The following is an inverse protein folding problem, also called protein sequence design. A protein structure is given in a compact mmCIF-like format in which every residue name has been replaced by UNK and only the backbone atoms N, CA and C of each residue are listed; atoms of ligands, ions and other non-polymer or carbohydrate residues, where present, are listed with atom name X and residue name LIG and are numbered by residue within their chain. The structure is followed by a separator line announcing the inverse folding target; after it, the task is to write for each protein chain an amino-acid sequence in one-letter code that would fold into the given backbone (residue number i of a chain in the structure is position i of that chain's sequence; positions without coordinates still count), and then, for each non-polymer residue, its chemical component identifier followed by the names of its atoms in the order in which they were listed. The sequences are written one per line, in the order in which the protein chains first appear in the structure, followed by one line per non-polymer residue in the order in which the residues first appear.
data_IF_098298112922
#
_entry.id   IF_098298112922
#
_cell.length_a   1.000
_cell.length_b   1.000
_cell.length_c   1.000
_cell.angle_alpha   90.00
_cell.angle_beta   90.00
_cell.angle_gamma   90.00
#
_symmetry.space_group_name_H-M   'P 1'
#
loop_
_entity.id
_entity.type
_entity.pdbx_description
1 polymer ?
#
# COMPACT_ATOMS: atom_id res chain seq x y z
N UNK A 1 -0.63 28.46 13.47
CA UNK A 1 -0.83 27.99 12.01
C UNK A 1 0.09 26.69 11.91
N UNK A 2 1.36 26.75 12.75
CA UNK A 2 2.45 25.72 13.24
C UNK A 2 1.53 24.87 14.29
N UNK A 3 0.81 25.14 15.33
CA UNK A 3 -0.03 24.67 16.32
C UNK A 3 -0.57 23.44 15.49
N UNK A 4 -1.72 23.77 14.48
CA UNK A 4 -2.40 23.25 13.70
C UNK A 4 -1.78 22.15 12.42
N UNK A 5 -0.38 22.38 12.29
CA UNK A 5 0.39 21.40 11.03
C UNK A 5 1.07 20.43 12.36
N UNK A 6 1.62 20.63 13.62
CA UNK A 6 2.05 19.50 14.87
C UNK A 6 0.68 18.49 14.90
N UNK A 7 -0.61 19.23 15.52
CA UNK A 7 -1.42 18.25 15.40
C UNK A 7 -1.90 17.39 14.25
N UNK A 8 -2.16 17.90 13.21
CA UNK A 8 -2.26 17.23 11.83
C UNK A 8 -0.85 15.79 12.03
N UNK A 9 0.27 15.98 12.11
CA UNK A 9 1.37 15.56 12.19
C UNK A 9 1.07 14.15 13.41
N UNK A 10 0.76 14.43 14.90
CA UNK A 10 0.59 13.82 15.68
C UNK A 10 -0.62 13.09 15.82
N UNK A 11 -1.58 13.04 14.97
CA UNK A 11 -2.78 12.44 14.89
C UNK A 11 -2.41 11.48 13.76
N UNK A 12 -1.84 11.49 12.55
CA UNK A 12 -1.12 10.92 11.64
C UNK A 12 -0.11 10.09 12.49
N UNK A 13 0.91 10.25 13.21
CA UNK A 13 1.65 9.11 13.72
C UNK A 13 0.95 8.29 14.56
N UNK A 14 -0.31 8.99 15.46
CA UNK A 14 -0.98 7.94 16.41
C UNK A 14 -1.91 7.03 15.29
N UNK A 15 -2.20 7.57 14.05
CA UNK A 15 -3.20 6.60 13.31
C UNK A 15 -2.21 5.75 12.69
N UNK A 16 -0.96 5.66 12.08
CA UNK A 16 0.12 5.25 11.77
C UNK A 16 0.53 3.87 12.63
N UNK A 17 1.03 4.05 14.43
CA UNK A 17 1.47 3.36 15.21
C UNK A 17 0.09 2.20 15.87
N UNK A 18 -1.03 2.70 15.42
CA UNK A 18 -2.02 1.83 15.39
C UNK A 18 -2.29 0.50 14.45
N UNK A 19 -2.02 1.70 12.86
CA UNK A 19 -1.95 -0.15 11.98
C UNK A 19 -0.48 -1.05 12.34
N UNK A 20 0.23 -0.21 12.80
CA UNK A 20 1.74 -1.11 12.98
C UNK A 20 1.00 -2.16 14.01
N UNK A 21 0.80 -2.02 14.81
CA UNK A 21 0.17 -2.83 15.89
C UNK A 21 -0.87 -3.56 15.96
N UNK A 22 -1.37 -3.38 15.03
CA UNK A 22 -2.78 -4.19 14.52
C UNK A 22 -2.16 -5.24 13.47
N UNK A 23 -1.52 -4.64 12.21
CA UNK A 23 -0.16 -5.55 11.43
C UNK A 23 0.43 -6.51 12.02
N UNK A 24 1.35 -6.43 13.36
CA UNK A 24 1.96 -7.17 14.27
C UNK A 24 1.12 -8.57 14.44
N UNK A 25 -0.06 -7.92 15.50
CA UNK A 25 -1.57 -9.06 15.68
C UNK A 25 -1.88 -9.96 14.95
N UNK A 26 -1.78 -9.53 13.29
CA UNK A 26 -2.34 -10.36 12.27
C UNK A 26 -0.87 -11.35 11.98
N UNK A 27 0.30 -10.57 11.86
CA UNK A 27 1.70 -11.68 11.59
C UNK A 27 1.45 -12.62 12.56
N UNK A 28 1.20 -12.28 13.81
CA UNK A 28 1.67 -13.65 15.08
C UNK A 28 0.41 -14.68 14.50
N UNK A 29 -0.84 -13.90 13.96
CA UNK A 29 -1.88 -14.66 13.69
C UNK A 29 -1.39 -15.78 12.73
N UNK A 30 -1.37 -15.25 11.66
CA UNK A 30 -1.09 -15.98 10.42
C UNK A 30 0.04 -17.02 10.95
N UNK A 31 1.00 -17.39 12.09
CA UNK A 31 2.14 -18.15 12.24
C UNK A 31 1.01 -19.19 12.84
N UNK A 32 -0.43 -19.10 13.01
CA UNK A 32 -1.19 -20.17 13.80
C UNK A 32 -1.95 -20.35 13.54
N UNK A 33 -2.64 -19.30 12.69
CA UNK A 33 -4.19 -19.98 12.23
C UNK A 33 -4.06 -19.75 10.60
N UNK A 34 -4.58 -20.36 9.50
CA UNK A 34 -4.86 -20.63 8.76
C UNK A 34 -5.68 -19.47 8.13
N UNK A 35 -6.59 -19.61 8.62
CA UNK A 35 -8.35 -18.50 7.94
C UNK A 35 -8.19 -17.37 8.80
N UNK A 36 -7.46 -16.01 8.19
CA UNK A 36 -7.39 -14.72 8.69
C UNK A 36 -7.50 -13.65 7.48
N UNK A 37 -8.13 -14.55 6.74
CA UNK A 37 -8.22 -13.61 4.82
C UNK A 37 -9.42 -12.46 4.96
N UNK A 38 -10.11 -12.38 5.66
CA UNK A 38 -10.77 -10.94 5.54
C UNK A 38 -10.30 -10.21 6.97
N UNK A 39 -9.78 -10.17 7.33
CA UNK A 39 -8.96 -9.37 8.86
C UNK A 39 -7.97 -8.86 8.00
N UNK A 40 -7.27 -10.14 7.45
CA UNK A 40 -5.70 -8.96 6.27
C UNK A 40 -6.29 -8.12 5.43
N UNK A 41 -7.61 -8.25 4.62
CA UNK A 41 -8.06 -7.47 3.67
C UNK A 41 -8.62 -6.31 4.41
N UNK A 42 -9.53 -6.04 5.29
CA UNK A 42 -9.63 -4.81 6.52
C UNK A 42 -8.43 -3.93 6.65
N UNK A 43 -7.91 -4.85 7.24
CA UNK A 43 -6.73 -4.02 7.71
C UNK A 43 -5.74 -3.53 6.13
N UNK A 44 -5.31 -4.20 5.36
CA UNK A 44 -4.92 -3.46 3.83
C UNK A 44 -5.77 -2.41 3.44
N UNK A 45 -6.88 -2.32 3.42
CA UNK A 45 -7.94 -1.51 2.96
C UNK A 45 -7.39 -0.06 4.06
N UNK A 46 -7.24 -0.56 5.46
CA UNK A 46 -7.31 0.86 6.11
C UNK A 46 -5.68 1.36 6.00
N UNK A 47 -4.69 0.52 5.68
CA UNK A 47 -3.30 1.30 5.21
C UNK A 47 -3.63 1.69 4.15
N UNK A 48 -4.04 1.13 2.87
CA UNK A 48 -4.18 1.47 1.81
C UNK A 48 -4.93 3.16 2.13
N UNK A 49 -6.00 3.43 3.12
CA UNK A 49 -6.09 5.04 3.45
C UNK A 49 -5.38 5.68 3.66
N UNK A 50 -4.66 5.61 4.54
CA UNK A 50 -4.00 5.85 5.30
C UNK A 50 -2.89 6.47 4.46
N UNK A 51 -1.60 5.75 3.62
CA UNK A 51 -1.07 6.19 2.83
C UNK A 51 -1.64 7.08 1.48
N UNK A 52 -2.83 6.86 1.29
CA UNK A 52 -3.78 7.77 0.43
C UNK A 52 -3.35 9.54 1.05
N UNK A 53 -3.76 9.36 2.00
CA UNK A 53 -3.98 10.81 3.30
C UNK A 53 -2.54 11.36 3.27
N UNK A 54 -1.77 10.51 3.46
CA UNK A 54 -0.80 11.01 3.88
C UNK A 54 0.34 11.08 2.10
N UNK A 55 -0.18 11.18 1.27
CA UNK A 55 0.34 11.00 -0.14
C UNK A 55 0.58 12.01 -0.82
N UNK A 56 0.20 13.20 -0.10
CA UNK A 56 -0.81 14.49 -0.72
C UNK A 56 0.71 15.36 -1.45
N UNK A 57 1.77 15.28 -1.50
CA UNK A 57 3.04 16.10 -2.19
C UNK A 57 3.88 15.37 -3.03
N UNK A 58 5.05 15.61 -3.35
CA UNK A 58 6.23 15.51 -4.33
C UNK A 58 7.01 14.24 -3.93
N UNK A 59 7.40 14.39 -2.03
CA UNK A 59 7.74 13.59 -1.24
C UNK A 59 6.55 12.64 -1.00
N UNK A 60 5.76 12.43 -2.04
CA UNK A 60 4.15 11.20 -1.26
C UNK A 60 4.57 9.88 -2.10
N UNK A 61 4.97 10.45 -3.56
CA UNK A 61 5.64 9.29 -4.42
C UNK A 61 6.25 8.42 -4.26
N UNK A 62 7.29 7.93 -3.20
CA UNK A 62 7.96 7.15 -3.03
C UNK A 62 6.89 5.88 -1.63
N UNK A 63 6.00 6.93 -1.26
CA UNK A 63 5.35 5.63 -0.22
C UNK A 63 4.03 5.02 -1.05
N UNK A 64 3.10 5.37 -1.85
CA UNK A 64 2.62 5.11 -2.61
C UNK A 64 3.45 3.69 -3.67
N UNK A 65 4.61 4.31 -4.07
CA UNK A 65 5.66 3.31 -5.05
C UNK A 65 5.60 2.13 -3.65
N UNK A 66 6.63 2.47 -2.53
CA UNK A 66 6.96 1.34 -1.70
C UNK A 66 5.32 0.45 -1.59
N UNK A 67 4.22 1.26 -0.97
CA UNK A 67 2.87 0.44 -1.07
C UNK A 67 2.52 -0.70 -1.69
N UNK A 68 2.63 0.14 -3.02
CA UNK A 68 2.58 -1.19 -4.12
C UNK A 68 3.47 -2.30 -4.65
N UNK A 69 4.83 -1.75 -4.05
CA UNK A 69 5.34 -2.65 -4.05
C UNK A 69 5.06 -3.98 -2.94
N UNK A 70 4.77 -3.76 -1.77
CA UNK A 70 4.77 -4.36 -0.52
C UNK A 70 3.91 -5.96 -1.47
N UNK A 71 3.06 -5.84 -2.31
CA UNK A 71 2.43 -6.82 -2.57
C UNK A 71 3.15 -7.88 -3.98
N UNK A 72 4.38 -7.58 -4.42
CA UNK A 72 4.92 -8.03 -5.95
C UNK A 72 6.00 -8.53 -4.61
N UNK A 73 6.74 -10.13 -5.56
CA UNK A 73 8.04 -10.38 -5.09
C UNK A 73 8.72 -10.48 -6.28
N UNK A 74 10.23 -10.35 -6.51
CA UNK A 74 10.77 -10.14 -7.49
C UNK A 74 11.63 -11.10 -7.16
N UNK A 75 11.71 -12.51 -7.87
CA UNK A 75 12.64 -13.88 -7.50
C UNK A 75 14.15 -13.78 -7.93
N UNK A 76 15.39 -13.87 -6.92
CA UNK A 76 16.31 -13.45 -7.01
C UNK A 76 16.85 -14.14 -8.44
N UNK A 77 16.46 -14.99 -9.34
CA UNK A 77 16.67 -15.45 -10.71
C UNK A 77 16.19 -13.96 -11.56
N UNK A 78 15.80 -13.39 -11.49
CA UNK A 78 15.35 -12.33 -12.08
C UNK A 78 14.23 -13.26 -13.16
N UNK A 79 13.46 -13.46 -12.75
CA UNK A 79 11.72 -14.59 -13.24
C UNK A 79 10.93 -12.81 -13.26
N UNK A 80 9.61 -13.83 -13.48
CA UNK A 80 8.81 -12.92 -13.39
C UNK A 80 8.18 -12.52 -12.21
N UNK A 81 7.91 -11.74 -12.08
CA UNK A 81 7.15 -10.79 -10.95
C UNK A 81 6.10 -11.68 -10.26
N UNK A 82 6.06 -12.51 -9.22
CA UNK A 82 4.97 -13.06 -8.43
C UNK A 82 4.17 -12.17 -7.36
N UNK A 83 3.11 -12.30 -6.76
CA UNK A 83 2.26 -11.87 -5.81
C UNK A 83 2.92 -12.36 -4.41
N UNK A 84 2.85 -11.49 -3.84
CA UNK A 84 3.47 -11.73 -2.35
C UNK A 84 3.05 -12.95 -1.69
N UNK A 85 3.05 -13.58 -0.34
CA UNK A 85 2.08 -14.61 0.23
C UNK A 85 1.64 -13.62 0.84
N UNK A 86 0.44 -13.98 1.92
CA UNK A 86 -0.08 -13.11 2.54
C UNK A 86 0.72 -12.59 3.80
N UNK A 87 1.99 -13.52 4.48
CA UNK A 87 2.45 -13.72 5.52
C UNK A 87 3.72 -12.34 4.93
N UNK A 88 3.92 -12.37 3.87
CA UNK A 88 4.81 -11.10 3.26
C UNK A 88 4.51 -9.91 3.04
N UNK A 89 3.08 -9.64 2.44
CA UNK A 89 2.68 -8.75 2.42
C UNK A 89 2.53 -7.94 3.63
N UNK A 90 2.20 -8.40 4.47
CA UNK A 90 1.85 -8.09 6.32
C UNK A 90 3.16 -7.56 6.04
N UNK A 91 4.09 -8.20 6.48
CA UNK A 91 5.51 -7.56 6.73
C UNK A 91 6.34 -6.48 6.06
N UNK A 92 6.10 -6.72 4.77
CA UNK A 92 6.92 -5.55 3.94
C UNK A 92 5.60 -4.50 4.00
N UNK A 93 4.51 -4.49 4.46
CA UNK A 93 3.41 -3.05 4.61
C UNK A 93 3.52 -2.92 5.91
N UNK A 94 4.16 -3.58 7.19
CA UNK A 94 4.52 -3.47 8.12
C UNK A 94 5.81 -1.99 8.17
N UNK A 95 6.95 -2.80 7.56
CA UNK A 95 8.17 -2.01 7.03
C UNK A 95 7.65 -0.73 6.40
N UNK A 96 7.27 -0.80 5.27
CA UNK A 96 5.94 0.69 4.87
C UNK A 96 5.65 1.60 5.83
N UNK A 97 5.26 1.34 6.34
CA UNK A 97 4.17 1.97 7.90
C UNK A 97 5.64 2.63 8.88
N UNK A 98 6.31 1.69 9.07
CA UNK A 98 7.57 1.95 10.43
C UNK A 98 8.34 2.98 9.29
N UNK A 99 8.43 2.98 7.62
CA UNK A 99 9.65 3.96 7.17
C UNK A 99 8.25 5.45 7.34
N UNK A 100 7.23 5.45 7.32
CA UNK A 100 6.43 6.23 6.96
C UNK A 100 6.31 7.03 8.59
N UNK A 101 6.16 6.72 9.45
CA UNK A 101 6.36 6.96 10.86
C UNK A 101 7.74 7.83 10.96
N UNK A 102 8.50 6.79 10.58
CA UNK A 102 10.10 7.75 11.10
C UNK A 102 10.07 8.96 10.36
N UNK A 103 9.58 9.04 9.12
CA UNK A 103 9.28 10.04 8.05
C UNK A 103 9.10 11.08 8.76
N UNK A 104 7.91 10.44 9.22
CA UNK A 104 7.29 12.13 9.77
C UNK A 104 7.61 12.60 10.92
N UNK A 105 8.59 11.62 11.61
CA UNK A 105 8.64 11.84 13.22
C UNK A 105 9.81 12.68 12.85
N UNK A 106 10.55 12.56 11.69
CA UNK A 106 11.78 13.26 11.31
C UNK A 106 11.88 14.67 10.80
N UNK A 107 10.50 14.69 10.11
CA UNK A 107 10.22 16.26 9.35
C UNK A 107 9.62 17.58 9.96
N UNK A 108 10.59 18.43 9.94
CA UNK A 108 10.17 20.06 10.61
C UNK A 108 8.63 20.50 10.42
N UNK A 109 8.39 21.15 11.31
CA UNK A 109 7.16 21.29 11.01
C UNK A 109 6.65 22.04 9.69
N UNK A 110 7.58 23.49 9.58
CA UNK A 110 7.43 24.11 8.38
C UNK A 110 7.40 23.12 6.95
N UNK A 111 8.34 21.70 7.13
CA UNK A 111 8.35 20.81 5.79
C UNK A 111 6.83 19.88 5.72
N UNK A 112 5.78 19.90 7.01
CA UNK A 112 4.56 19.25 7.01
C UNK A 112 3.79 20.21 6.10
N UNK A 113 4.12 21.62 6.25
CA UNK A 113 2.70 22.12 4.98
C UNK A 113 2.89 22.06 3.85
N UNK A 114 3.90 21.70 3.33
CA UNK A 114 4.45 21.54 2.08
C UNK A 114 3.52 20.02 1.37
N UNK A 115 3.36 19.48 2.08
CA UNK A 115 2.83 17.86 2.30
C UNK A 115 1.61 18.02 1.90
N UNK A 116 1.04 19.13 2.79
CA UNK A 116 -0.43 19.48 3.24
C UNK A 116 -1.20 20.42 2.26
N UNK A 117 -0.09 20.64 0.89
CA UNK A 117 -0.80 21.66 0.30
C UNK A 117 -1.28 20.35 -1.32
N UNK A 118 -2.76 20.11 -1.26
CA UNK A 118 -3.61 19.64 -1.92
C UNK A 118 -3.38 19.77 -3.38
N UNK A 119 -2.42 19.33 -4.32
CA UNK A 119 -2.68 19.26 -5.12
C UNK A 119 -4.10 18.17 -6.14
N UNK A 120 -4.91 18.04 -6.37
CA UNK A 120 -5.87 17.49 -6.86
C UNK A 120 -5.56 16.04 -6.57
N UNK A 121 -6.04 15.16 -6.34
CA UNK A 121 -5.86 14.07 -6.32
C UNK A 121 -5.53 13.37 -7.69
N UNK A 122 -4.52 12.52 -7.82
CA UNK A 122 -4.46 12.16 -9.56
C UNK A 122 -5.26 11.54 -9.64
N UNK A 123 -6.03 11.43 -10.68
CA UNK A 123 -7.10 10.77 -11.32
C UNK A 123 -6.56 9.09 -10.90
N UNK A 124 -7.65 8.39 -10.31
CA UNK A 124 -7.20 6.75 -9.59
C UNK A 124 -6.98 5.73 -10.74
N UNK A 125 -5.64 5.25 -11.37
CA UNK A 125 -5.04 4.84 -12.32
C UNK A 125 -5.68 3.80 -12.26
N UNK A 126 -6.83 3.30 -11.70
CA UNK A 126 -7.67 1.84 -12.18
C UNK A 126 -9.19 2.30 -11.60
N UNK A 127 -9.42 2.87 -11.32
CA UNK A 127 -11.27 3.39 -11.73
C UNK A 127 -11.96 2.53 -12.81
N UNK A 128 -11.49 2.41 -13.82
CA UNK A 128 -11.81 1.67 -14.90
C UNK A 128 -12.01 0.15 -14.53
N UNK A 129 -11.38 -0.47 -13.23
CA UNK A 129 -11.70 -1.65 -12.73
C UNK A 129 -12.95 -2.02 -12.48
N UNK A 130 -13.08 -0.84 -12.27
CA UNK A 130 -14.96 -0.70 -11.22
C UNK A 130 -15.91 -0.66 -12.17
N UNK A 131 -15.57 -0.31 -13.42
CA UNK A 131 -16.31 -0.04 -14.53
C UNK A 131 -17.08 -1.37 -15.18
N UNK A 132 -18.26 -1.47 -15.19
CA UNK A 132 -18.99 -2.49 -15.78
C UNK A 132 -19.15 -2.77 -17.14
N UNK A 133 -18.95 -1.96 -18.14
CA UNK A 133 -18.41 -2.51 -19.69
C UNK A 133 -17.47 -2.74 -19.82
N UNK A 134 -16.28 -2.48 -18.64
CA UNK A 134 -14.31 -3.01 -18.59
C UNK A 134 -14.53 -4.70 -18.53
N UNK A 135 -15.73 -5.30 -17.20
CA UNK A 135 -15.43 -6.21 -16.85
C UNK A 135 -15.12 -7.01 -17.48
N UNK A 136 -16.03 -7.75 -18.41
CA UNK A 136 -15.54 -8.96 -19.33
C UNK A 136 -14.06 -8.68 -19.92
N UNK A 137 -13.62 -7.38 -20.64
CA UNK A 137 -12.59 -7.42 -21.13
C UNK A 137 -11.46 -7.67 -19.80
N UNK A 138 -11.54 -7.03 -18.98
CA UNK A 138 -10.21 -7.37 -17.57
C UNK A 138 -10.29 -9.01 -17.50
N UNK A 139 -11.73 -9.83 -17.23
CA UNK A 139 -11.40 -11.02 -16.86
C UNK A 139 -11.23 -11.87 -18.33
N UNK A 140 -11.29 -11.33 -19.50
CA UNK A 140 -10.41 -12.67 -20.68
C UNK A 140 -9.00 -12.17 -20.42
N UNK A 141 -8.58 -10.49 -20.07
CA UNK A 141 -7.06 -10.12 -20.25
C UNK A 141 -6.20 -11.31 -19.45
N UNK A 142 -7.00 -10.66 -17.82
CA UNK A 142 -6.77 -12.02 -17.48
C UNK A 142 -6.70 -13.46 -17.21
N UNK A 143 -7.48 -14.03 -18.04
CA UNK A 143 -7.08 -15.78 -18.56
C UNK A 143 -6.40 -15.70 -19.64
N UNK A 144 -6.08 -14.76 -20.26
CA UNK A 144 -5.23 -14.56 -21.56
C UNK A 144 -3.49 -14.84 -21.37
N UNK A 145 -3.93 -13.56 -20.02
CA UNK A 145 -2.14 -13.66 -19.22
C UNK A 145 -2.02 -14.89 -18.55
N UNK A 146 -3.17 -15.58 -17.69
CA UNK A 146 -2.60 -16.87 -17.31
C UNK A 146 -1.91 -17.68 -18.39
N UNK A 147 -2.78 -18.06 -19.49
CA UNK A 147 -2.12 -19.05 -20.45
C UNK A 147 -1.13 -18.60 -20.75
N UNK A 148 -0.64 -17.02 -21.48
CA UNK A 148 0.57 -17.06 -22.16
C UNK A 148 1.60 -16.96 -20.90
N UNK A 149 1.41 -17.03 -19.62
CA UNK A 149 2.36 -17.63 -18.55
C UNK A 149 2.96 -19.01 -18.51
N UNK A 150 1.88 -19.64 -18.91
CA UNK A 150 1.93 -20.94 -18.76
C UNK A 150 2.53 -21.67 -20.12
N UNK A 151 2.14 -21.08 -21.25
CA UNK A 151 2.71 -21.08 -22.41
C UNK A 151 4.60 -20.41 -22.45
N UNK A 152 4.60 -19.81 -21.71
CA UNK A 152 6.09 -18.96 -21.57
C UNK A 152 6.08 -18.20 -23.03
N UNK A 153 5.33 -17.58 -23.04
CA UNK A 153 5.12 -16.55 -24.54
C UNK A 153 4.88 -15.32 -24.15
N UNK A 154 5.53 -14.72 -23.44
CA UNK A 154 5.71 -13.38 -23.19
C UNK A 154 7.04 -13.10 -24.50
N UNK A 155 6.43 -12.15 -25.13
CA UNK A 155 7.25 -11.37 -25.91
C UNK A 155 7.62 -10.06 -25.12
#
# INVERSE_FOLDING_TARGET
MDDSLQTQRDVALAHLNRLIARGRQIADRLKTIQDSAVDIRAWQQDVATAINELSGGSKAHWLSRAFSQAFLVRPADGGVVIEASAADIVDRLLAVLAQAAASLTTMDPVDAAAVAATAAPAPRRFDFVHTAELRGVLEQAYADSGRALEAGAYT
#
